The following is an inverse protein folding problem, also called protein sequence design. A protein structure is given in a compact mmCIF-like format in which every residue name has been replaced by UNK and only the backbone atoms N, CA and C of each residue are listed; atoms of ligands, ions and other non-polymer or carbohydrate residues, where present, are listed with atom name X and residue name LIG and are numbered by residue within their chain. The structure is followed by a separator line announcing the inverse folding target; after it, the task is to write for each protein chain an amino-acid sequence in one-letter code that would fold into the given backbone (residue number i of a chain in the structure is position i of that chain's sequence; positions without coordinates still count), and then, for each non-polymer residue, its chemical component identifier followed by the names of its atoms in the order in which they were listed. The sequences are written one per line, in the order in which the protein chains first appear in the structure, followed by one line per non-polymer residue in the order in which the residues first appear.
data_IF_523303066998
#
_entry.id   IF_523303066998
#
_cell.length_a   1.000
_cell.length_b   1.000
_cell.length_c   1.000
_cell.angle_alpha   90.00
_cell.angle_beta   90.00
_cell.angle_gamma   90.00
#
_symmetry.space_group_name_H-M   'P 1'
#
loop_
_entity.id
_entity.type
_entity.pdbx_description
1 polymer ?
#
# COMPACT_ATOMS: atom_id res chain seq x y z
N UNK A 1 -37.11 39.83 -5.74
CA UNK A 1 -35.78 41.06 -5.11
C UNK A 1 -34.58 40.19 -4.62
N UNK A 2 -33.25 40.06 -5.88
CA UNK A 2 -31.99 39.63 -4.86
C UNK A 2 -31.14 41.11 -4.55
N UNK A 3 -30.60 40.50 -3.88
CA UNK A 3 -29.37 41.75 -3.32
C UNK A 3 -28.37 40.34 -2.69
N UNK A 4 -27.06 40.30 -3.80
CA UNK A 4 -25.66 39.73 -3.52
C UNK A 4 -25.22 40.08 -2.75
N UNK A 5 -24.47 39.77 -1.81
CA UNK A 5 -23.42 40.32 -1.41
C UNK A 5 -21.90 39.04 -1.55
N UNK A 6 -21.23 40.18 -1.84
CA UNK A 6 -19.76 40.27 -2.30
C UNK A 6 -18.59 39.35 -1.42
N UNK A 7 -18.20 37.77 -1.91
CA UNK A 7 -17.40 37.48 -1.26
C UNK A 7 -16.11 37.81 -2.28
N UNK A 8 -15.19 38.85 -0.77
CA UNK A 8 -13.96 39.48 -1.00
C UNK A 8 -12.91 39.96 0.41
N UNK A 9 -13.20 39.24 1.99
CA UNK A 9 -12.53 39.61 2.90
C UNK A 9 -12.12 38.28 3.24
N UNK A 10 -11.17 37.41 2.36
CA UNK A 10 -9.83 36.32 3.64
C UNK A 10 -9.14 35.69 2.20
N UNK A 11 -8.89 36.84 2.07
CA UNK A 11 -7.38 36.53 1.00
C UNK A 11 -6.59 37.87 2.02
N UNK A 12 -5.66 36.88 3.31
CA UNK A 12 -4.55 37.32 3.29
C UNK A 12 -3.93 36.67 4.46
N UNK A 13 -2.37 36.11 4.26
CA UNK A 13 -1.39 35.36 5.06
C UNK A 13 -0.89 33.99 4.37
N UNK A 14 -0.30 33.43 4.20
CA UNK A 14 0.44 32.42 4.55
C UNK A 14 1.42 31.59 3.02
N UNK A 15 1.42 32.39 1.66
CA UNK A 15 1.61 31.57 0.75
C UNK A 15 3.37 31.17 0.59
N UNK A 16 3.60 29.70 0.60
CA UNK A 16 4.79 29.28 0.75
C UNK A 16 5.38 28.90 -1.03
N UNK A 17 6.30 29.22 -1.09
CA UNK A 17 6.38 28.92 -2.50
C UNK A 17 7.26 27.66 -3.05
N UNK A 18 6.41 27.26 -3.57
CA UNK A 18 6.78 25.59 -4.71
C UNK A 18 7.96 26.20 -5.44
N UNK A 19 8.82 26.04 -5.60
CA UNK A 19 9.95 25.96 -6.72
C UNK A 19 9.90 25.14 -7.58
N UNK A 20 9.59 25.61 -8.86
CA UNK A 20 9.90 25.48 -9.98
C UNK A 20 11.15 25.31 -10.50
N UNK A 21 11.74 24.06 -10.96
CA UNK A 21 12.77 23.77 -11.53
C UNK A 21 12.48 23.91 -13.35
N UNK A 22 12.65 24.82 -14.10
CA UNK A 22 12.58 25.17 -15.36
C UNK A 22 14.23 25.58 -15.79
N UNK A 23 14.71 24.44 -16.91
CA UNK A 23 16.41 24.60 -16.96
C UNK A 23 16.05 25.53 -18.50
N UNK A 24 16.82 26.49 -18.41
CA UNK A 24 16.87 27.15 -19.86
C UNK A 24 17.47 26.63 -20.78
N UNK A 25 16.85 27.26 -22.28
CA UNK A 25 17.69 27.26 -23.35
C UNK A 25 19.11 27.93 -23.42
N UNK A 26 20.18 27.05 -23.72
CA UNK A 26 21.44 28.28 -24.21
C UNK A 26 21.72 27.52 -25.25
N UNK A 27 21.80 28.33 -26.17
CA UNK A 27 21.82 28.13 -28.02
C UNK A 27 23.51 27.47 -28.47
N UNK A 28 23.74 26.79 -29.08
CA UNK A 28 24.50 26.56 -29.36
C UNK A 28 25.07 26.12 -30.76
N UNK A 29 26.34 27.53 -30.69
CA UNK A 29 26.61 27.50 -32.19
C UNK A 29 26.85 26.76 -33.67
N UNK A 30 26.70 27.03 -34.48
CA UNK A 30 26.98 26.49 -35.71
C UNK A 30 28.60 26.24 -35.55
N UNK A 31 29.12 24.78 -36.27
CA UNK A 31 30.94 24.51 -36.00
C UNK A 31 30.91 23.17 -37.19
N UNK A 32 30.79 23.31 -37.90
CA UNK A 32 31.03 22.02 -38.82
C UNK A 32 32.22 21.61 -38.66
N UNK A 33 32.39 20.60 -38.90
CA UNK A 33 33.57 20.02 -39.36
C UNK A 33 33.62 18.96 -40.55
N UNK A 34 34.18 19.27 -41.92
CA UNK A 34 35.07 18.63 -42.73
C UNK A 34 34.64 17.04 -43.29
N UNK A 35 34.06 16.43 -44.50
CA UNK A 35 34.56 15.83 -45.21
C UNK A 35 35.53 15.16 -45.16
N UNK A 36 35.94 13.52 -45.28
CA UNK A 36 36.34 12.61 -45.68
C UNK A 36 35.83 11.69 -46.30
N UNK A 37 36.16 11.52 -47.35
CA UNK A 37 35.74 10.63 -48.37
C UNK A 37 36.49 9.02 -48.51
N UNK A 38 35.11 8.37 -48.53
CA UNK A 38 35.69 6.55 -49.29
C UNK A 38 36.94 5.84 -48.81
N UNK A 39 36.41 4.84 -48.37
CA UNK A 39 37.14 3.28 -48.86
C UNK A 39 35.88 2.70 -48.86
N UNK A 40 35.78 1.75 -49.55
CA UNK A 40 34.81 0.59 -50.00
C UNK A 40 35.32 -0.84 -48.94
N UNK A 41 34.20 -1.49 -48.69
CA UNK A 41 34.41 -2.83 -49.16
C UNK A 41 32.70 -3.62 -48.83
N UNK A 42 32.51 -3.92 -50.33
CA UNK A 42 31.44 -4.98 -50.64
C UNK A 42 32.51 -6.01 -50.37
N UNK A 43 31.95 -7.09 -50.39
CA UNK A 43 32.28 -8.41 -49.57
C UNK A 43 31.75 -8.95 -49.45
N UNK A 44 31.88 -10.30 -51.30
CA UNK A 44 30.96 -10.92 -51.56
C UNK A 44 31.21 -12.21 -51.29
N UNK A 45 29.74 -12.77 -50.01
CA UNK A 45 29.70 -13.60 -49.89
C UNK A 45 29.75 -14.66 -50.46
N UNK A 46 30.42 -16.09 -51.10
CA UNK A 46 30.60 -16.87 -51.85
C UNK A 46 29.93 -17.68 -51.49
N UNK A 47 28.98 -18.19 -52.34
CA UNK A 47 28.08 -19.91 -52.65
C UNK A 47 28.90 -21.45 -52.53
N UNK A 48 28.41 -21.83 -51.30
CA UNK A 48 28.73 -23.88 -51.64
C UNK A 48 30.15 -24.08 -51.96
N UNK A 49 30.43 -24.93 -51.00
CA UNK A 49 30.93 -26.48 -51.28
C UNK A 49 30.77 -27.07 -49.95
N UNK A 50 30.06 -28.91 -50.80
CA UNK A 50 29.51 -29.92 -49.48
C UNK A 50 30.69 -30.18 -48.75
N UNK A 51 30.31 -30.95 -47.90
CA UNK A 51 30.68 -32.18 -47.30
C UNK A 51 32.09 -32.39 -46.79
N UNK A 52 31.52 -32.36 -45.62
CA UNK A 52 32.06 -34.10 -44.79
C UNK A 52 31.52 -34.60 -43.21
N UNK A 53 31.00 -35.18 -43.60
CA UNK A 53 30.71 -36.53 -42.36
C UNK A 53 30.41 -36.09 -41.18
N UNK A 54 29.60 -34.75 -40.03
CA UNK A 54 29.30 -34.93 -39.31
C UNK A 54 28.27 -35.84 -39.09
N UNK A 55 28.75 -37.08 -38.23
CA UNK A 55 28.41 -38.11 -37.53
C UNK A 55 27.24 -37.39 -36.54
N UNK A 56 25.64 -37.31 -36.73
CA UNK A 56 24.66 -36.63 -36.18
C UNK A 56 24.56 -37.17 -34.52
N UNK A 57 25.49 -36.31 -33.85
CA UNK A 57 25.13 -36.19 -32.22
C UNK A 57 23.28 -35.75 -31.72
N UNK A 58 22.98 -37.07 -31.81
CA UNK A 58 21.47 -36.70 -31.57
C UNK A 58 21.83 -36.77 -29.55
N UNK A 59 21.69 -35.54 -29.15
CA UNK A 59 21.92 -35.16 -27.79
C UNK A 59 20.35 -35.34 -27.74
N UNK A 60 20.57 -36.36 -26.68
CA UNK A 60 18.59 -36.59 -26.06
C UNK A 60 18.79 -35.21 -25.11
N UNK A 61 17.51 -34.00 -25.62
CA UNK A 61 17.61 -33.47 -24.52
C UNK A 61 16.40 -33.82 -23.55
N UNK A 62 16.82 -34.26 -22.36
CA UNK A 62 16.25 -35.05 -21.15
C UNK A 62 15.29 -33.31 -20.41
N UNK A 63 15.12 -32.50 -21.33
CA UNK A 63 14.24 -31.59 -20.52
C UNK A 63 13.18 -32.00 -21.89
N UNK A 64 12.38 -32.66 -21.63
CA UNK A 64 11.05 -32.68 -21.89
C UNK A 64 9.92 -32.96 -20.40
N UNK A 65 10.31 -32.40 -19.45
CA UNK A 65 9.19 -31.99 -18.17
C UNK A 65 8.59 -30.52 -19.22
N UNK A 66 7.56 -31.05 -19.76
CA UNK A 66 6.82 -29.54 -20.38
C UNK A 66 5.69 -29.26 -19.38
N UNK A 67 6.07 -27.93 -19.40
CA UNK A 67 5.58 -27.07 -18.68
C UNK A 67 3.99 -27.04 -18.99
N UNK A 68 3.61 -27.63 -17.86
CA UNK A 68 2.19 -27.42 -17.94
C UNK A 68 2.00 -26.56 -16.81
N UNK A 69 1.67 -24.89 -17.95
CA UNK A 69 1.28 -23.70 -16.66
C UNK A 69 0.08 -24.33 -16.87
N UNK A 70 0.50 -24.45 -15.33
CA UNK A 70 -1.24 -24.52 -14.34
C UNK A 70 -1.79 -23.64 -14.31
N UNK A 71 -1.40 -22.64 -14.93
CA UNK A 71 -2.61 -20.66 -15.04
C UNK A 71 -2.42 -20.43 -16.75
N UNK A 72 -3.59 -20.03 -17.48
CA UNK A 72 -2.79 -19.70 -18.71
C UNK A 72 -2.00 -18.41 -18.60
N UNK A 73 -1.00 -18.04 -19.44
CA UNK A 73 -0.57 -16.89 -19.52
C UNK A 73 -0.99 -15.73 -19.46
N UNK A 74 -0.22 -14.44 -18.52
CA UNK A 74 -0.70 -13.30 -18.38
C UNK A 74 -0.99 -12.91 -19.64
N UNK A 75 -2.17 -11.91 -20.17
CA UNK A 75 -1.89 -11.27 -21.32
C UNK A 75 -0.61 -9.97 -20.94
N UNK A 76 0.00 -9.93 -21.94
CA UNK A 76 1.15 -8.52 -22.04
C UNK A 76 0.30 -7.54 -21.15
N UNK A 77 1.56 -6.70 -20.36
CA UNK A 77 1.09 -5.73 -19.49
C UNK A 77 1.07 -4.35 -19.99
N UNK A 78 -0.05 -4.57 -20.29
CA UNK A 78 -1.06 -3.08 -20.97
C UNK A 78 -1.06 -2.24 -19.60
N UNK A 79 -0.81 -1.34 -19.19
CA UNK A 79 -0.74 -0.37 -18.40
C UNK A 79 -2.10 0.01 -17.76
N UNK A 80 -2.12 -0.53 -16.26
CA UNK A 80 -3.37 -0.50 -15.85
C UNK A 80 -3.80 0.84 -15.87
N UNK A 81 -5.45 0.83 -15.97
CA UNK A 81 -5.81 2.23 -16.00
C UNK A 81 -6.00 2.99 -14.46
N UNK A 82 -5.36 4.48 -14.70
CA UNK A 82 -5.01 5.11 -13.33
C UNK A 82 -5.75 5.52 -12.53
N UNK A 83 -6.88 5.27 -11.17
CA UNK A 83 -8.09 5.84 -11.04
C UNK A 83 -7.72 6.85 -10.54
N UNK A 84 -9.18 7.36 -10.10
CA UNK A 84 -8.96 9.07 -9.90
C UNK A 84 -8.47 9.45 -8.63
N UNK A 85 -7.57 10.02 -7.62
CA UNK A 85 -7.08 9.70 -7.06
C UNK A 85 -7.92 10.99 -5.77
N UNK A 86 -8.44 9.81 -4.70
CA UNK A 86 -8.80 10.16 -3.64
C UNK A 86 -7.87 9.76 -2.66
N UNK A 87 -7.68 11.06 -1.84
CA UNK A 87 -6.96 11.44 -0.37
C UNK A 87 -7.54 9.98 0.74
N UNK A 88 -8.44 9.97 0.69
CA UNK A 88 -9.51 9.23 1.90
C UNK A 88 -9.12 7.47 1.88
N UNK A 89 -8.65 7.16 0.30
CA UNK A 89 -8.26 5.38 0.01
C UNK A 89 -6.55 5.03 0.42
N UNK A 90 -5.51 6.50 0.76
CA UNK A 90 -3.97 6.52 0.61
C UNK A 90 -3.76 7.30 1.73
N UNK A 91 -3.86 8.88 1.69
CA UNK A 91 -2.68 9.47 2.70
C UNK A 91 -3.61 9.44 4.24
N UNK A 92 -5.13 10.20 4.12
CA UNK A 92 -5.28 10.03 5.19
C UNK A 92 -5.53 8.60 5.93
N UNK A 93 -6.08 7.84 5.19
CA UNK A 93 -6.10 6.34 6.40
C UNK A 93 -4.43 5.44 6.35
N UNK A 94 -3.21 6.19 5.73
CA UNK A 94 -2.20 5.80 6.52
C UNK A 94 -1.67 6.93 7.69
N UNK A 95 -2.12 7.88 7.16
CA UNK A 95 -1.97 8.77 9.11
C UNK A 95 -2.46 8.75 9.69
N UNK A 96 -4.01 8.60 9.96
CA UNK A 96 -5.09 7.69 10.62
C UNK A 96 -4.57 6.47 11.62
N UNK A 97 -3.96 5.63 10.72
CA UNK A 97 -3.57 4.64 11.27
C UNK A 97 -1.82 4.78 12.16
N UNK A 98 -0.89 5.55 11.83
CA UNK A 98 -0.23 6.02 12.67
C UNK A 98 -0.44 6.64 13.53
N UNK A 99 -1.59 7.76 13.94
CA UNK A 99 -1.77 8.54 14.64
C UNK A 99 -2.07 7.54 15.66
N UNK A 100 -2.96 7.04 15.60
CA UNK A 100 -3.60 5.94 16.54
C UNK A 100 -2.14 4.72 16.93
N UNK A 101 -1.77 4.68 16.14
CA UNK A 101 -0.32 3.43 16.65
C UNK A 101 0.42 4.29 17.78
N UNK A 102 1.12 5.84 17.27
CA UNK A 102 2.08 6.55 18.09
C UNK A 102 0.88 6.84 19.35
N UNK A 103 -0.05 6.97 19.40
CA UNK A 103 -0.78 7.32 20.89
C UNK A 103 -1.39 6.63 21.93
N UNK A 104 -0.97 5.18 21.30
CA UNK A 104 -1.26 3.78 22.07
C UNK A 104 0.39 3.55 22.69
N UNK A 105 1.45 4.28 22.39
CA UNK A 105 2.45 4.16 22.86
C UNK A 105 2.30 4.41 24.49
N UNK A 106 1.78 5.81 24.71
CA UNK A 106 2.07 6.39 25.86
C UNK A 106 0.72 6.09 26.61
N UNK A 107 -0.12 5.45 26.03
CA UNK A 107 -1.71 4.99 26.42
C UNK A 107 -1.66 3.68 27.33
N UNK A 108 -0.66 2.83 26.45
CA UNK A 108 0.16 1.49 26.98
C UNK A 108 0.75 1.69 28.55
N UNK A 109 1.57 3.08 28.54
CA UNK A 109 2.75 3.28 29.72
C UNK A 109 1.76 3.83 31.10
N UNK A 110 0.71 4.14 30.93
CA UNK A 110 -0.14 4.97 31.54
C UNK A 110 -0.68 4.17 33.23
N UNK A 111 -1.00 2.60 32.39
CA UNK A 111 -1.44 2.25 34.05
C UNK A 111 -0.13 1.69 34.78
N UNK A 112 0.81 2.02 34.22
CA UNK A 112 1.97 0.98 35.06
C UNK A 112 2.64 2.51 36.22
N UNK A 113 2.66 3.84 35.58
CA UNK A 113 2.61 4.84 35.83
C UNK A 113 1.98 5.36 37.36
N UNK A 114 0.36 5.38 36.57
CA UNK A 114 -0.50 5.56 37.31
C UNK A 114 -1.31 4.43 38.69
N UNK A 115 -0.77 3.36 38.60
CA UNK A 115 -1.76 2.42 39.14
C UNK A 115 -3.05 2.22 38.09
N UNK A 116 -3.84 2.12 39.12
CA UNK A 116 -5.49 2.35 38.43
C UNK A 116 -5.97 3.33 37.79
N UNK A 117 -6.16 2.91 36.59
CA UNK A 117 -6.77 4.29 35.36
C UNK A 117 -8.27 4.43 36.51
N UNK A 118 -8.34 5.90 35.86
CA UNK A 118 -9.76 6.42 35.77
C UNK A 118 -10.40 5.60 34.92
N UNK A 119 -11.90 5.66 34.92
CA UNK A 119 -12.67 5.02 34.00
C UNK A 119 -12.67 5.54 32.65
N UNK A 120 -12.74 6.38 32.51
CA UNK A 120 -12.18 7.23 31.21
C UNK A 120 -11.48 7.18 30.61
N UNK A 121 -10.06 6.86 31.26
CA UNK A 121 -8.48 6.59 30.80
C UNK A 121 -8.77 5.44 30.53
N UNK A 122 -9.54 4.56 30.95
CA UNK A 122 -9.28 2.96 30.74
C UNK A 122 -10.44 3.00 29.60
N UNK A 123 -11.31 3.58 29.35
CA UNK A 123 -12.20 3.60 28.50
C UNK A 123 -11.69 4.36 27.19
N UNK A 124 -10.63 5.18 27.08
CA UNK A 124 -9.81 5.25 25.92
C UNK A 124 -8.87 4.75 25.64
N UNK A 125 -7.95 4.14 26.80
CA UNK A 125 -7.16 2.97 26.08
C UNK A 125 -7.78 1.92 24.88
N UNK A 126 -8.93 1.45 25.62
CA UNK A 126 -9.85 -0.15 25.23
C UNK A 126 -9.89 0.51 23.79
N UNK A 127 -10.81 1.43 23.68
CA UNK A 127 -11.38 1.92 22.59
C UNK A 127 -9.77 2.14 21.36
N UNK A 128 -8.82 3.24 21.84
CA UNK A 128 -8.01 2.75 21.09
C UNK A 128 -7.30 1.43 20.70
N UNK A 129 -6.94 0.58 21.36
CA UNK A 129 -7.11 -0.45 21.10
C UNK A 129 -7.58 -1.40 20.22
N UNK A 130 -9.24 -1.25 20.37
CA UNK A 130 -10.31 -1.83 19.54
C UNK A 130 -10.21 -1.44 17.96
N UNK A 131 -10.21 0.13 17.85
CA UNK A 131 -9.61 0.68 16.40
C UNK A 131 -9.01 0.41 15.58
N UNK A 132 -7.35 -0.10 16.20
CA UNK A 132 -6.11 -0.25 16.56
C UNK A 132 -6.19 -1.73 15.69
N UNK A 133 -6.95 -2.33 16.53
CA UNK A 133 -7.20 -3.95 16.00
C UNK A 133 -8.04 -3.90 14.70
N UNK A 134 -8.98 -3.29 14.72
CA UNK A 134 -9.97 -3.09 13.41
C UNK A 134 -9.44 -3.05 12.15
N UNK A 135 -8.61 -1.72 11.93
CA UNK A 135 -7.53 -1.54 11.16
C UNK A 135 -6.65 -2.00 10.57
N UNK A 136 -6.26 -3.13 11.80
CA UNK A 136 -5.28 -4.47 11.56
C UNK A 136 -5.55 -5.30 11.43
N UNK A 137 -6.84 -5.66 11.32
CA UNK A 137 -7.41 -6.68 10.70
C UNK A 137 -8.00 -6.62 9.40
N UNK A 138 -8.31 -5.55 9.28
CA UNK A 138 -8.98 -5.21 7.63
C UNK A 138 -7.96 -5.29 6.55
N UNK A 139 -6.70 -5.00 7.32
CA UNK A 139 -5.05 -5.26 6.37
C UNK A 139 -4.77 -6.83 6.50
N UNK A 140 -4.94 -7.43 7.15
CA UNK A 140 -4.67 -8.88 7.26
C UNK A 140 -5.90 -9.33 6.18
N UNK A 141 -7.32 -9.14 6.17
CA UNK A 141 -8.26 -9.81 4.97
C UNK A 141 -8.09 -9.02 3.86
N UNK A 142 -7.64 -8.21 3.28
CA UNK A 142 -7.11 -7.18 2.68
C UNK A 142 -5.91 -7.62 1.14
N UNK A 143 -4.83 -8.25 2.53
CA UNK A 143 -3.32 -8.55 1.93
C UNK A 143 -4.13 -10.31 1.71
N UNK A 144 -4.44 -11.21 2.71
CA UNK A 144 -4.46 -12.54 2.33
C UNK A 144 -5.89 -12.83 1.70
N UNK A 145 -6.91 -12.37 1.35
CA UNK A 145 -7.80 -12.92 1.23
C UNK A 145 -8.25 -12.12 -0.47
N UNK A 146 -7.52 -12.20 -1.58
CA UNK A 146 -7.70 -11.72 -2.89
C UNK A 146 -9.03 -11.44 -3.20
N UNK A 147 -9.55 -10.67 -3.50
CA UNK A 147 -11.00 -10.19 -4.08
C UNK A 147 -11.81 -10.83 -5.27
N UNK A 148 -10.38 -11.00 -6.18
CA UNK A 148 -10.51 -11.71 -7.48
C UNK A 148 -10.53 -13.13 -7.41
N UNK A 149 -10.04 -13.67 -6.64
CA UNK A 149 -10.23 -15.06 -6.47
C UNK A 149 -10.95 -15.87 -5.10
N UNK A 150 -11.72 -15.15 -3.95
CA UNK A 150 -12.18 -15.95 -2.45
C UNK A 150 -12.82 -14.67 -2.42
N UNK A 151 -14.20 -14.19 -3.29
CA UNK A 151 -14.78 -12.79 -3.29
C UNK A 151 -15.82 -13.36 -2.02
N UNK A 152 -16.52 -14.56 -1.97
CA UNK A 152 -17.50 -15.00 -0.66
C UNK A 152 -16.75 -15.08 0.41
N UNK A 153 -15.87 -15.68 0.55
CA UNK A 153 -14.63 -15.82 1.97
C UNK A 153 -14.45 -14.47 2.34
N UNK A 154 -14.18 -13.39 1.27
CA UNK A 154 -13.79 -12.22 1.51
C UNK A 154 -14.79 -11.32 2.38
N UNK A 155 -15.79 -11.82 1.83
CA UNK A 155 -17.45 -11.28 2.39
C UNK A 155 -17.74 -11.55 3.95
N UNK A 156 -18.30 -13.11 3.55
CA UNK A 156 -17.73 -12.94 5.28
C UNK A 156 -16.88 -12.64 6.08
N UNK A 157 -15.76 -12.87 6.08
CA UNK A 157 -14.73 -12.06 7.19
C UNK A 157 -14.27 -10.12 7.34
N UNK A 158 -14.77 -10.19 6.01
CA UNK A 158 -15.51 -8.51 5.70
C UNK A 158 -16.75 -8.10 7.09
N UNK A 159 -17.74 -9.36 6.61
CA UNK A 159 -18.85 -9.14 7.77
C UNK A 159 -18.72 -9.60 9.35
N UNK A 160 -18.01 -10.41 9.39
CA UNK A 160 -17.60 -11.35 10.62
C UNK A 160 -16.57 -9.96 11.20
N UNK A 161 -15.87 -9.43 11.10
CA UNK A 161 -14.67 -8.57 11.89
C UNK A 161 -15.41 -7.01 12.46
N UNK A 162 -16.74 -6.75 11.41
CA UNK A 162 -17.86 -6.00 11.74
C UNK A 162 -18.34 -6.31 13.09
N UNK A 163 -19.02 -7.13 12.81
CA UNK A 163 -19.84 -8.02 13.51
C UNK A 163 -19.05 -8.09 15.34
N UNK A 164 -17.66 -8.44 15.10
CA UNK A 164 -16.82 -8.87 16.25
C UNK A 164 -16.32 -7.04 16.88
N UNK A 165 -16.07 -6.29 16.21
CA UNK A 165 -15.88 -5.14 16.31
C UNK A 165 -16.93 -4.37 17.28
N UNK A 166 -18.06 -4.55 16.99
CA UNK A 166 -19.46 -4.02 17.67
C UNK A 166 -19.44 -5.46 18.88
N UNK A 167 -19.39 -6.34 18.96
CA UNK A 167 -19.56 -7.25 20.14
C UNK A 167 -18.53 -6.73 21.14
N UNK A 168 -17.05 -6.84 21.16
CA UNK A 168 -15.64 -6.19 21.49
C UNK A 168 -16.21 -4.71 21.95
N UNK A 169 -16.73 -3.98 21.38
CA UNK A 169 -17.17 -2.49 21.92
C UNK A 169 -18.29 -2.89 22.99
N UNK A 170 -19.22 -3.65 22.73
CA UNK A 170 -20.06 -3.84 23.79
C UNK A 170 -19.89 -4.50 24.92
N UNK A 171 -19.05 -4.73 25.09
CA UNK A 171 -18.37 -5.91 25.84
C UNK A 171 -17.07 -5.10 27.27
N UNK A 172 -16.81 -3.99 26.30
CA UNK A 172 -15.92 -3.02 26.83
C UNK A 172 -17.10 -1.83 27.34
N UNK A 173 -17.88 -1.59 26.90
CA UNK A 173 -18.62 -0.57 27.44
C UNK A 173 -19.15 -1.38 28.98
N UNK A 174 -19.61 -2.56 28.57
CA UNK A 174 -20.41 -3.09 29.88
C UNK A 174 -19.22 -3.13 31.56
N UNK A 175 -17.86 -3.80 30.70
CA UNK A 175 -16.98 -3.99 31.14
C UNK A 175 -16.54 -1.89 32.29
N UNK A 176 -16.66 -0.93 31.24
CA UNK A 176 -16.42 -0.02 31.99
C UNK A 176 -17.55 0.74 32.81
N UNK A 177 -18.67 0.58 32.73
CA UNK A 177 -20.13 1.05 33.28
C UNK A 177 -20.21 0.20 34.36
N UNK A 178 -20.58 -1.32 34.68
CA UNK A 178 -21.01 -2.46 35.29
C UNK A 178 -20.14 -3.18 36.10
N UNK A 179 -18.44 -2.77 35.54
CA UNK A 179 -17.66 -4.13 36.29
C UNK A 179 -16.34 -2.77 36.67
N UNK A 180 -15.76 -3.79 37.10
CA UNK A 180 -14.05 -3.18 38.01
C UNK A 180 -13.24 -1.96 36.34
N UNK A 181 -13.67 -2.53 35.37
CA UNK A 181 -13.16 -1.63 34.13
C UNK A 181 -11.52 -2.97 34.02
N UNK A 182 -11.32 -2.85 32.45
CA UNK A 182 -10.00 -3.81 32.44
C UNK A 182 -8.78 -3.52 32.47
N UNK A 183 -8.47 -2.38 33.04
CA UNK A 183 -7.00 -2.44 33.59
C UNK A 183 -7.07 -2.98 35.00
N UNK A 184 -8.37 -2.74 36.00
CA UNK A 184 -7.58 -3.32 36.90
C UNK A 184 -8.24 -4.79 36.97
N UNK A 185 -9.08 -5.73 36.34
CA UNK A 185 -9.41 -6.45 35.71
C UNK A 185 -8.19 -7.40 35.43
N UNK A 186 -7.61 -6.66 34.66
CA UNK A 186 -5.71 -7.80 34.61
C UNK A 186 -5.40 -7.84 35.80
N UNK A 187 -5.24 -6.64 36.16
CA UNK A 187 -3.93 -6.06 37.75
C UNK A 187 -4.90 -7.44 38.67
N UNK A 188 -5.97 -7.96 38.76
CA UNK A 188 -6.31 -8.71 39.47
C UNK A 188 -6.02 -10.29 38.97
N UNK A 189 -5.96 -10.66 37.77
CA UNK A 189 -5.91 -11.63 37.18
C UNK A 189 -4.13 -12.04 36.89
N UNK A 190 -3.31 -11.00 37.38
CA UNK A 190 -1.98 -11.23 37.54
C UNK A 190 -1.43 -11.69 38.81
N UNK A 191 -2.27 -11.23 39.68
CA UNK A 191 -2.06 -11.60 41.15
C UNK A 191 -2.78 -12.71 41.82
N UNK A 192 -3.95 -13.71 40.93
CA UNK A 192 -4.32 -14.74 41.34
C UNK A 192 -3.27 -15.69 40.83
#
# INVERSE_FOLDING_TARGET
MAANLSSNLLRQLGFVPRRALTTSRLGATTLEPKYYSNICRNVPRKCFTNNKLSKSMRLATFHTSGSKLILPPIPPNDPAPIPSPEPSHGSYHWTFERLISAGLIPLTIAPFAAGSLHPTMDAILCGAILIHSHIGFEAVIIDYLPRNRVPKTRLFFWWMLRAATVAVGVGLYEFETNDVGVTEAISRIWKA
#
